data_IF_705628239738
#
_entry.id   IF_705628239738
#
_cell.length_a   1.000
_cell.length_b   1.000
_cell.length_c   1.000
_cell.angle_alpha   90.00
_cell.angle_beta   90.00
_cell.angle_gamma   90.00
#
_symmetry.space_group_name_H-M   'P 1'
#
loop_
_entity.id
_entity.type
_entity.pdbx_description
1 polymer ?
#
# COMPACT_ATOMS: atom_id res chain seq x y z
N UNK A 1 25.63 -35.86 -19.20
CA UNK A 1 24.55 -35.74 -19.05
C UNK A 1 24.39 -34.41 -18.02
N UNK A 2 25.55 -34.08 -16.92
CA UNK A 2 25.53 -33.00 -16.11
C UNK A 2 25.05 -31.37 -16.14
N UNK A 3 25.30 -31.19 -17.63
CA UNK A 3 24.95 -29.62 -17.88
C UNK A 3 23.66 -29.10 -17.22
N UNK A 4 22.51 -29.90 -17.78
CA UNK A 4 21.06 -29.63 -17.08
C UNK A 4 20.45 -29.09 -16.04
N UNK A 5 21.52 -30.32 -14.99
CA UNK A 5 20.91 -29.87 -13.11
C UNK A 5 21.81 -28.23 -13.08
N UNK A 6 22.75 -28.18 -13.79
CA UNK A 6 23.84 -26.52 -13.73
C UNK A 6 22.81 -25.74 -13.97
N UNK A 7 22.55 -25.53 -15.17
CA UNK A 7 21.71 -24.94 -16.16
C UNK A 7 20.13 -24.83 -15.07
N UNK A 8 19.75 -25.53 -15.03
CA UNK A 8 18.25 -25.24 -14.01
C UNK A 8 18.30 -24.73 -12.57
N UNK A 9 19.72 -24.68 -12.22
CA UNK A 9 20.08 -24.23 -10.44
C UNK A 9 20.35 -22.72 -11.08
N UNK A 10 20.94 -22.48 -12.40
CA UNK A 10 21.44 -21.10 -12.45
C UNK A 10 20.08 -20.24 -13.15
N UNK A 11 19.34 -20.43 -13.34
CA UNK A 11 17.89 -19.90 -14.04
C UNK A 11 17.35 -19.74 -12.74
N UNK A 12 17.59 -20.73 -11.65
CA UNK A 12 16.85 -20.47 -10.55
C UNK A 12 17.52 -19.27 -9.46
N UNK A 13 18.52 -19.30 -9.59
CA UNK A 13 19.42 -18.21 -9.11
C UNK A 13 18.92 -16.89 -9.73
N UNK A 14 19.24 -16.93 -10.77
CA UNK A 14 18.62 -15.51 -11.26
C UNK A 14 17.47 -15.14 -11.63
N UNK A 15 16.48 -16.24 -11.59
CA UNK A 15 15.21 -15.83 -11.09
C UNK A 15 14.73 -15.06 -9.65
N UNK A 16 15.88 -15.37 -8.58
CA UNK A 16 15.59 -14.65 -7.21
C UNK A 16 16.22 -13.35 -7.48
N UNK A 17 17.17 -12.86 -8.02
CA UNK A 17 17.86 -11.49 -8.31
C UNK A 17 16.75 -10.61 -9.43
N UNK A 18 15.98 -11.30 -10.17
CA UNK A 18 14.84 -10.48 -11.10
C UNK A 18 14.47 -9.51 -10.50
N UNK A 19 14.93 -8.34 -9.92
CA UNK A 19 14.06 -7.07 -9.84
C UNK A 19 12.68 -7.60 -10.11
N UNK A 20 11.78 -8.30 -9.93
CA UNK A 20 10.17 -7.98 -9.63
C UNK A 20 9.74 -6.74 -10.17
N UNK A 21 9.48 -6.89 -11.60
CA UNK A 21 9.00 -5.38 -11.68
C UNK A 21 7.87 -5.37 -10.87
N UNK A 22 7.57 -4.21 -9.89
CA UNK A 22 6.68 -3.21 -9.22
C UNK A 22 5.64 -3.99 -9.17
N UNK A 23 5.68 -5.48 -8.42
CA UNK A 23 3.83 -5.89 -9.24
C UNK A 23 3.00 -5.13 -8.04
N UNK A 24 1.80 -4.58 -8.05
CA UNK A 24 0.73 -4.63 -7.59
C UNK A 24 0.75 -5.07 -6.30
N UNK A 25 0.47 -6.90 -6.69
CA UNK A 25 0.70 -7.39 -5.36
C UNK A 25 1.54 -7.45 -4.32
N UNK A 26 2.99 -7.55 -4.88
CA UNK A 26 4.21 -7.91 -4.56
C UNK A 26 4.22 -6.37 -3.40
N UNK A 27 3.97 -5.44 -4.45
CA UNK A 27 3.85 -4.02 -3.20
C UNK A 27 3.00 -3.77 -2.24
N UNK A 28 1.80 -4.26 -2.39
CA UNK A 28 0.40 -4.46 -1.40
C UNK A 28 1.20 -5.69 -0.56
N UNK A 29 2.05 -6.68 -0.64
CA UNK A 29 2.51 -7.52 0.13
C UNK A 29 3.80 -7.04 1.28
N UNK A 30 3.99 -5.62 1.01
CA UNK A 30 5.27 -5.14 1.26
C UNK A 30 5.32 -3.47 2.18
N UNK A 31 4.55 -3.86 3.05
CA UNK A 31 4.43 -2.56 3.97
C UNK A 31 5.55 -1.76 4.10
N UNK A 32 6.43 -1.69 4.15
CA UNK A 32 7.51 -0.68 4.37
C UNK A 32 8.34 0.05 3.19
N UNK A 33 8.64 -0.78 2.46
CA UNK A 33 8.05 -0.33 0.70
C UNK A 33 7.30 0.43 -0.04
N UNK A 34 6.32 0.24 0.44
CA UNK A 34 4.72 0.77 -0.21
C UNK A 34 5.10 1.86 0.32
N UNK A 35 5.20 2.23 2.00
CA UNK A 35 5.10 3.78 2.76
C UNK A 35 6.18 4.33 1.82
N UNK A 36 7.07 3.73 1.63
CA UNK A 36 8.42 4.52 1.44
C UNK A 36 8.11 5.51 0.13
N UNK A 37 7.32 4.28 -0.83
CA UNK A 37 7.33 4.53 -2.07
C UNK A 37 5.94 5.89 -2.28
N UNK A 38 5.08 5.72 -1.34
CA UNK A 38 3.87 6.79 -0.92
C UNK A 38 4.58 7.86 -0.86
N UNK A 39 5.44 8.12 0.10
CA UNK A 39 6.28 9.29 0.47
C UNK A 39 6.89 10.07 -0.54
N UNK A 40 7.32 9.34 -1.27
CA UNK A 40 8.49 9.95 -2.61
C UNK A 40 7.45 10.11 -3.90
N UNK A 41 6.28 9.50 -4.13
CA UNK A 41 5.39 9.83 -5.01
C UNK A 41 4.78 10.90 -4.14
N UNK A 42 4.39 11.52 -2.95
CA UNK A 42 3.99 12.82 -2.78
C UNK A 42 4.69 13.78 -2.88
N UNK A 43 6.12 13.53 -2.71
CA UNK A 43 7.44 14.44 -2.82
C UNK A 43 7.83 15.20 -4.50
N UNK A 44 7.03 14.58 -5.59
CA UNK A 44 7.24 14.32 -6.70
C UNK A 44 8.75 13.63 -7.04
N UNK A 45 9.24 12.63 -6.80
CA UNK A 45 10.37 11.49 -6.87
C UNK A 45 10.09 11.14 -8.59
N UNK A 46 8.74 10.79 -8.53
CA UNK A 46 8.46 9.82 -9.63
C UNK A 46 7.52 10.12 -10.64
N UNK A 47 7.31 9.72 -11.41
CA UNK A 47 6.37 9.61 -12.99
C UNK A 47 5.21 9.35 -12.34
N UNK A 48 4.03 10.05 -13.04
CA UNK A 48 2.12 9.72 -12.65
C UNK A 48 1.76 8.21 -13.09
N UNK A 49 2.80 7.45 -13.86
CA UNK A 49 2.59 6.33 -13.98
C UNK A 49 1.99 5.63 -13.43
N UNK A 50 4.15 5.32 -12.71
CA UNK A 50 4.50 4.53 -11.40
C UNK A 50 3.79 4.97 -10.44
N UNK A 51 3.52 6.73 -10.15
CA UNK A 51 3.01 7.02 -8.60
C UNK A 51 1.51 6.35 -8.65
N UNK A 52 0.66 6.11 -9.81
CA UNK A 52 -0.27 5.77 -10.13
C UNK A 52 -0.20 3.97 -9.31
N UNK A 53 0.49 3.35 -9.92
CA UNK A 53 0.88 1.99 -9.41
C UNK A 53 1.00 1.83 -7.92
N UNK A 54 1.87 2.38 -7.64
CA UNK A 54 1.64 2.91 -5.71
C UNK A 54 0.42 2.61 -5.26
N UNK A 55 0.22 3.66 -5.88
CA UNK A 55 -1.38 3.83 -4.90
C UNK A 55 -2.21 2.88 -5.43
N UNK A 56 -2.34 1.85 -6.34
CA UNK A 56 -3.41 0.83 -6.65
C UNK A 56 -3.06 0.11 -5.67
N UNK A 57 -1.27 -0.26 -5.20
CA UNK A 57 -0.66 -1.24 -4.44
C UNK A 57 -1.57 -0.68 -2.87
N UNK A 58 -1.42 0.48 -2.17
CA UNK A 58 -1.47 0.54 -1.34
C UNK A 58 -3.20 0.51 -1.32
N UNK A 59 -4.06 0.94 -2.15
CA UNK A 59 -5.76 0.40 -2.41
C UNK A 59 -5.97 -0.57 -1.95
N UNK A 60 -5.24 -1.59 -2.79
CA UNK A 60 -5.09 -2.97 -2.66
C UNK A 60 -5.42 -4.00 -1.82
N UNK A 61 -3.85 -3.39 -0.96
CA UNK A 61 -3.76 -3.30 0.30
C UNK A 61 -4.43 -3.76 1.36
N UNK A 62 -5.32 -2.19 1.44
CA UNK A 62 -6.56 -1.98 2.66
C UNK A 62 -7.59 -2.56 2.15
N UNK A 63 -7.61 -3.09 1.17
CA UNK A 63 -9.30 -3.92 0.32
C UNK A 63 -8.63 -5.54 0.76
N UNK A 64 -7.69 -5.92 1.07
CA UNK A 64 -7.13 -7.88 1.17
C UNK A 64 -7.40 -7.45 2.44
N UNK A 65 -7.11 -6.62 3.46
CA UNK A 65 -6.84 -6.72 5.03
C UNK A 65 -5.58 -7.50 5.42
N UNK A 66 -4.43 -6.70 4.54
CA UNK A 66 -3.45 -7.11 4.78
C UNK A 66 -2.58 -6.00 6.00
N UNK A 67 -3.94 -5.74 6.59
CA UNK A 67 -3.16 -4.81 7.78
C UNK A 67 -2.86 -5.35 8.93
N UNK A 68 -2.15 -5.27 9.54
CA UNK A 68 -1.73 -5.77 10.43
C UNK A 68 -1.38 -5.23 11.96
N UNK A 69 -1.43 -5.54 12.92
CA UNK A 69 -1.90 -4.38 14.23
C UNK A 69 -0.26 -4.27 13.93
N UNK A 70 0.72 -4.30 13.73
CA UNK A 70 1.63 -3.27 13.67
C UNK A 70 2.12 -2.36 12.97
N UNK A 71 0.71 -1.74 12.19
CA UNK A 71 0.71 -0.71 10.99
C UNK A 71 0.49 0.28 11.49
N UNK A 72 -0.19 0.78 12.97
CA UNK A 72 -0.17 1.71 13.32
C UNK A 72 0.56 1.79 14.70
N UNK A 73 1.36 2.43 15.20
CA UNK A 73 1.63 1.50 16.58
C UNK A 73 1.58 3.06 17.36
N UNK A 74 1.66 4.20 16.24
CA UNK A 74 1.56 5.63 17.36
C UNK A 74 0.43 6.30 16.86
N UNK A 75 0.02 7.07 17.66
CA UNK A 75 -1.17 8.49 17.13
C UNK A 75 -0.45 9.00 15.95
N UNK A 76 0.71 8.75 15.94
CA UNK A 76 1.19 10.19 14.33
C UNK A 76 1.56 9.08 13.49
N UNK A 77 0.99 8.02 13.30
CA UNK A 77 1.11 7.41 12.43
C UNK A 77 -0.13 6.98 11.50
N UNK A 78 -1.01 7.31 12.55
CA UNK A 78 -2.40 7.11 11.66
C UNK A 78 -2.93 8.42 10.15
N UNK A 79 -3.78 8.25 9.14
CA UNK A 79 -3.92 8.93 8.25
C UNK A 79 -4.60 10.45 9.09
N UNK A 80 -4.46 11.09 8.93
CA UNK A 80 -5.60 12.48 9.48
C UNK A 80 -6.92 12.12 9.12
N UNK A 81 -7.80 12.61 9.88
CA UNK A 81 -8.99 12.78 9.58
C UNK A 81 -9.61 13.27 8.69
N UNK A 82 -10.12 12.86 7.19
CA UNK A 82 -11.46 13.95 6.76
C UNK A 82 -11.84 14.82 6.85
N UNK A 83 -11.55 15.98 6.52
CA UNK A 83 -12.20 17.42 7.01
C UNK A 83 -13.77 17.05 6.76
N UNK A 84 -14.41 16.24 5.83
CA UNK A 84 -15.67 15.40 5.43
C UNK A 84 -15.90 14.56 6.77
N UNK A 85 -15.60 14.14 7.45
CA UNK A 85 -15.83 13.53 8.64
C UNK A 85 -16.73 13.77 9.56
N UNK A 86 -16.63 15.46 10.08
CA UNK A 86 -17.13 15.99 10.91
C UNK A 86 -18.51 16.96 10.23
N UNK A 87 -18.92 16.34 9.25
CA UNK A 87 -19.76 17.04 8.41
C UNK A 87 -21.50 17.40 8.87
N UNK A 88 -22.39 18.07 9.00
CA UNK A 88 -22.95 18.58 10.04
C UNK A 88 -24.16 17.50 10.24
N UNK A 89 -24.37 16.87 11.64
CA UNK A 89 -25.36 16.05 12.30
C UNK A 89 -26.36 17.22 12.41
N UNK A 90 -27.27 17.12 10.65
CA UNK A 90 -28.46 18.39 11.46
C UNK A 90 -29.05 17.83 12.34
N UNK A 91 -29.05 18.29 13.57
CA UNK A 91 -29.75 17.72 14.90
C UNK A 91 -31.25 18.70 14.06
N UNK A 92 -32.18 17.57 13.33
CA UNK A 92 -33.48 18.03 13.38
C UNK A 92 -34.40 17.93 15.07
N UNK A 93 -33.93 19.28 15.66
CA UNK A 93 -34.23 19.00 16.86
C UNK A 93 -36.00 19.20 16.60
N UNK A 94 -36.89 18.11 16.47
CA UNK A 94 -38.30 17.71 16.67
C UNK A 94 -38.40 16.91 18.05
N UNK A 95 -38.73 17.71 19.21
CA UNK A 95 -39.13 17.08 19.88
C UNK A 95 -39.54 17.89 21.14
N UNK A 96 -39.83 19.76 21.16
CA UNK A 96 -40.45 20.32 21.59
C UNK A 96 -41.89 19.56 22.18
N UNK A 97 -41.52 19.45 23.68
CA UNK A 97 -42.74 18.74 24.11
C UNK A 97 -44.34 19.45 24.47
N UNK A 98 -45.55 19.14 24.16
CA UNK A 98 -46.35 19.43 25.68
C UNK A 98 -46.53 18.41 26.64
#
# INVERSE_FOLDING_TARGET
MTRAPVLIALCLLAGCDRPQALSVDALAADPTRLHTLVAQCRRGEHDGAFCSQVMQANVRRFFFGHVGPDEYQTLADLPPISATFDGPVSATSEGETP
#
